data_IF_323082548703
#
_entry.id   IF_323082548703
#
_cell.length_a   1.000
_cell.length_b   1.000
_cell.length_c   1.000
_cell.angle_alpha   90.00
_cell.angle_beta   90.00
_cell.angle_gamma   90.00
#
_symmetry.space_group_name_H-M   'P 1'
#
loop_
_entity.id
_entity.type
_entity.pdbx_description
1 polymer ?
#
# COMPACT_ATOMS: atom_id res chain seq x y z
N UNK A 1 -18.90 4.12 40.07
CA UNK A 1 -18.69 3.04 39.82
C UNK A 1 -19.34 2.88 38.30
N UNK A 2 -20.96 3.18 38.45
CA UNK A 2 -21.57 3.33 37.29
C UNK A 2 -20.70 4.12 36.40
N UNK A 3 -20.70 5.63 36.86
CA UNK A 3 -20.38 6.76 36.02
C UNK A 3 -19.15 6.56 35.31
N UNK A 4 -18.35 5.46 35.59
CA UNK A 4 -16.99 5.55 34.79
C UNK A 4 -17.14 4.60 34.49
N UNK A 5 -17.75 3.92 34.18
CA UNK A 5 -18.23 2.47 33.13
C UNK A 5 -18.62 3.23 31.84
N UNK A 6 -19.67 4.10 32.28
CA UNK A 6 -20.51 4.87 30.87
C UNK A 6 -19.54 5.80 30.31
N UNK A 7 -18.59 6.40 31.07
CA UNK A 7 -17.83 7.31 30.12
C UNK A 7 -16.83 6.54 29.62
N UNK A 8 -16.23 5.67 29.64
CA UNK A 8 -15.60 4.65 29.53
C UNK A 8 -16.22 3.66 28.01
N UNK A 9 -17.29 3.88 28.17
CA UNK A 9 -17.98 3.34 27.06
C UNK A 9 -18.33 4.20 25.81
N UNK A 10 -18.99 5.39 26.11
CA UNK A 10 -18.64 6.55 25.39
C UNK A 10 -17.55 6.99 24.81
N UNK A 11 -16.45 7.03 25.50
CA UNK A 11 -15.19 7.24 24.87
C UNK A 11 -14.86 6.24 23.94
N UNK A 12 -15.43 5.01 23.71
CA UNK A 12 -15.03 3.81 22.91
C UNK A 12 -15.92 3.95 21.76
N UNK A 13 -17.07 4.05 21.95
CA UNK A 13 -18.12 4.74 20.87
C UNK A 13 -17.61 5.83 19.99
N UNK A 14 -17.11 7.00 20.47
CA UNK A 14 -16.43 7.71 19.93
C UNK A 14 -15.96 7.54 19.44
N UNK A 15 -14.34 6.58 19.73
CA UNK A 15 -13.14 6.40 19.42
C UNK A 15 -13.28 5.37 18.11
N UNK A 16 -14.19 4.93 18.14
CA UNK A 16 -14.71 3.73 16.97
C UNK A 16 -14.83 4.41 15.56
N UNK A 17 -15.92 5.74 15.94
CA UNK A 17 -17.02 6.35 14.85
C UNK A 17 -15.98 7.26 14.45
N UNK A 18 -15.07 7.82 14.90
CA UNK A 18 -13.98 8.62 14.88
C UNK A 18 -12.71 7.53 13.64
N UNK A 19 -12.80 6.63 13.68
CA UNK A 19 -11.92 5.44 12.88
C UNK A 19 -12.60 5.20 11.88
N UNK A 20 -14.02 4.98 11.47
CA UNK A 20 -14.28 4.60 10.45
C UNK A 20 -14.37 6.13 9.83
N UNK A 21 -14.78 7.04 10.28
CA UNK A 21 -15.09 8.61 9.62
C UNK A 21 -13.29 8.52 8.66
N UNK A 22 -12.11 8.10 9.72
CA UNK A 22 -11.01 8.30 8.50
C UNK A 22 -11.07 7.30 7.83
N UNK A 23 -11.73 5.74 7.73
CA UNK A 23 -11.17 5.10 7.01
C UNK A 23 -12.08 4.96 5.51
N UNK A 24 -13.30 5.90 6.05
CA UNK A 24 -14.08 6.42 4.50
C UNK A 24 -13.27 7.60 4.01
N UNK A 25 -12.82 8.69 4.82
CA UNK A 25 -11.59 9.40 4.30
C UNK A 25 -10.58 9.04 3.31
N UNK A 26 -10.03 7.67 3.92
CA UNK A 26 -8.75 6.76 3.57
C UNK A 26 -9.54 6.61 1.69
N UNK A 27 -10.47 5.93 1.96
CA UNK A 27 -10.97 4.98 0.56
C UNK A 27 -11.32 6.70 -0.28
N UNK A 28 -11.88 7.47 0.23
CA UNK A 28 -12.42 8.64 -1.21
C UNK A 28 -10.81 9.25 -1.81
N UNK A 29 -9.58 9.22 -0.59
CA UNK A 29 -8.14 9.95 -1.14
C UNK A 29 -7.86 8.25 -2.47
N UNK A 30 -8.40 7.49 -1.85
CA UNK A 30 -7.73 6.43 -3.03
C UNK A 30 -8.52 6.24 -4.51
N UNK A 31 -9.74 6.42 -3.81
CA UNK A 31 -10.12 6.56 -5.63
C UNK A 31 -10.16 8.22 -5.81
N UNK A 32 -10.06 9.25 -5.49
CA UNK A 32 -9.68 10.82 -6.20
C UNK A 32 -8.30 10.58 -6.43
N UNK A 33 -7.33 10.07 -5.73
CA UNK A 33 -5.84 10.86 -5.68
C UNK A 33 -5.09 9.67 -5.91
N UNK A 34 -4.91 8.41 -5.25
CA UNK A 34 -4.11 7.24 -5.23
C UNK A 34 -3.89 6.86 -6.47
N UNK A 35 -5.12 5.89 -6.56
CA UNK A 35 -5.89 5.51 -7.83
C UNK A 35 -5.68 5.93 -9.15
N UNK A 36 -6.00 7.42 -9.44
CA UNK A 36 -5.65 7.62 -10.17
C UNK A 36 -4.60 7.95 -11.06
N UNK A 37 -3.37 8.71 -10.40
CA UNK A 37 -1.90 8.40 -9.95
C UNK A 37 -1.17 7.22 -10.41
N UNK A 38 -1.59 6.14 -9.79
CA UNK A 38 -1.15 4.59 -9.96
C UNK A 38 -1.33 4.18 -11.25
N UNK A 39 -2.82 4.63 -11.96
CA UNK A 39 -3.58 4.18 -13.27
C UNK A 39 -2.30 4.94 -14.43
N UNK A 40 -2.24 6.14 -14.49
CA UNK A 40 -1.20 6.86 -15.48
C UNK A 40 0.09 6.28 -15.34
N UNK A 41 0.94 5.94 -14.15
CA UNK A 41 2.13 5.49 -14.05
C UNK A 41 1.99 3.58 -14.82
N UNK A 42 1.00 3.22 -14.41
CA UNK A 42 0.78 2.00 -14.92
C UNK A 42 0.81 1.67 -16.47
N UNK A 43 0.12 2.61 -17.39
CA UNK A 43 -0.17 2.66 -18.94
C UNK A 43 1.51 2.86 -19.51
N UNK A 44 2.08 3.96 -18.60
CA UNK A 44 3.48 3.91 -18.83
C UNK A 44 4.61 2.99 -18.96
N UNK A 45 3.98 2.03 -18.17
CA UNK A 45 5.25 1.33 -17.54
C UNK A 45 4.82 -0.48 -18.56
N UNK A 46 3.30 -0.41 -18.92
CA UNK A 46 3.06 -1.59 -19.76
C UNK A 46 3.17 -1.17 -21.11
N UNK A 47 3.19 0.20 -21.68
CA UNK A 47 3.74 0.50 -22.68
C UNK A 47 5.41 0.24 -23.03
N UNK A 48 5.96 -0.11 -21.89
CA UNK A 48 7.48 -0.70 -22.04
C UNK A 48 7.39 -2.24 -21.69
N UNK A 49 6.19 -2.96 -21.92
CA UNK A 49 6.09 -4.30 -21.78
C UNK A 49 6.36 -4.99 -20.02
N UNK A 50 6.17 -4.29 -19.44
CA UNK A 50 6.41 -4.94 -17.59
C UNK A 50 4.91 -5.33 -17.57
N UNK A 51 4.07 -5.50 -16.71
CA UNK A 51 2.60 -5.88 -15.80
C UNK A 51 2.39 -5.28 -14.43
N UNK A 52 1.44 -4.17 -14.83
CA UNK A 52 1.40 -3.44 -13.44
C UNK A 52 -0.20 -3.95 -12.44
N UNK A 53 -0.01 -4.67 -11.48
CA UNK A 53 -1.34 -4.75 -10.58
C UNK A 53 -1.69 -3.75 -9.46
N UNK A 54 -2.77 -2.88 -9.52
CA UNK A 54 -3.28 -2.41 -8.89
C UNK A 54 -4.29 -3.29 -8.00
N UNK A 55 -4.14 -3.04 -6.64
CA UNK A 55 -4.75 -3.96 -5.79
C UNK A 55 -5.51 -3.09 -4.64
N UNK A 56 -6.79 -3.79 -3.98
CA UNK A 56 -7.05 -2.54 -2.96
C UNK A 56 -7.58 -3.72 -1.97
N UNK A 57 -7.15 -3.62 -0.62
CA UNK A 57 -8.07 -3.87 0.48
C UNK A 57 -9.11 -3.59 0.97
N UNK A 58 -10.20 -4.06 0.88
CA UNK A 58 -11.32 -3.64 1.95
C UNK A 58 -11.16 -3.97 3.17
N UNK A 59 -11.88 -2.83 4.19
CA UNK A 59 -11.85 -3.20 5.83
C UNK A 59 -12.33 -4.60 6.02
N UNK A 60 -11.59 -5.51 6.35
CA UNK A 60 -12.96 -6.47 6.82
C UNK A 60 -12.24 -7.17 8.40
N UNK A 61 -13.30 -7.83 9.00
CA UNK A 61 -12.49 -8.35 10.27
C UNK A 61 -11.89 -10.35 9.89
N UNK A 62 -10.46 -10.12 10.26
CA UNK A 62 -10.17 -11.60 10.61
C UNK A 62 -10.42 -12.06 11.49
N UNK A 63 -11.21 -13.16 11.25
CA UNK A 63 -11.91 -13.95 12.25
C UNK A 63 -11.10 -14.77 13.18
N UNK A 64 -9.69 -15.52 12.48
CA UNK A 64 -8.71 -16.41 12.91
C UNK A 64 -8.10 -15.42 13.80
N UNK A 65 -7.17 -14.35 13.21
CA UNK A 65 -6.39 -13.02 14.31
C UNK A 65 -7.26 -12.56 15.15
N UNK A 66 -8.34 -12.47 14.66
CA UNK A 66 -9.23 -11.61 16.02
C UNK A 66 -8.88 -10.69 15.70
N UNK A 67 -8.70 -9.75 14.48
CA UNK A 67 -7.85 -8.23 13.73
C UNK A 67 -8.72 -7.68 13.25
N UNK A 68 -8.81 -6.13 13.00
CA UNK A 68 -9.83 -5.64 12.11
C UNK A 68 -8.27 -5.70 10.70
N UNK A 69 -8.72 -5.55 9.56
CA UNK A 69 -8.02 -5.36 8.59
C UNK A 69 -8.33 -4.35 7.98
N UNK A 70 -7.18 -3.42 8.17
CA UNK A 70 -7.32 -2.06 7.55
C UNK A 70 -7.51 -2.16 5.88
N UNK A 71 -8.40 -0.84 5.36
CA UNK A 71 -8.02 -1.01 4.01
C UNK A 71 -6.80 0.09 3.37
N UNK A 72 -6.21 -0.64 2.40
CA UNK A 72 -5.17 -0.46 1.62
C UNK A 72 -5.10 -0.51 -0.16
N UNK A 73 -4.18 0.47 -0.75
CA UNK A 73 -3.97 0.08 -1.92
C UNK A 73 -2.74 0.16 -2.55
N UNK A 74 -2.63 -0.95 -3.06
CA UNK A 74 -1.39 -0.92 -3.66
C UNK A 74 -0.92 -1.04 -5.55
N UNK A 75 0.23 -1.03 -5.02
CA UNK A 75 0.81 -1.20 -6.39
C UNK A 75 1.85 -2.09 -6.94
N UNK A 76 1.69 -2.94 -7.71
CA UNK A 76 2.97 -4.05 -7.73
C UNK A 76 2.82 -4.36 -9.30
N UNK A 77 4.56 -4.77 -9.62
CA UNK A 77 5.06 -4.24 -10.52
C UNK A 77 5.72 -5.91 -10.78
N UNK A 78 4.94 -6.20 -11.70
CA UNK A 78 5.99 -7.55 -12.04
C UNK A 78 6.76 -7.09 -13.48
N UNK A 79 8.36 -7.26 -13.39
CA UNK A 79 9.52 -7.37 -14.22
C UNK A 79 9.08 -8.60 -15.15
N UNK A 80 8.63 -8.18 -16.49
CA UNK A 80 8.92 -8.68 -17.37
C UNK A 80 10.43 -9.20 -17.98
N UNK A 81 10.76 -10.24 -17.47
CA UNK A 81 12.04 -10.87 -17.51
C UNK A 81 12.07 -11.92 -18.65
N UNK A 82 12.75 -11.96 -20.01
CA UNK A 82 12.52 -12.42 -21.01
C UNK A 82 12.09 -14.08 -21.32
N UNK A 83 12.01 -14.68 -19.74
CA UNK A 83 12.24 -16.06 -19.59
C UNK A 83 10.85 -16.45 -19.40
N UNK A 84 9.23 -15.76 -19.20
CA UNK A 84 7.91 -16.53 -18.91
C UNK A 84 7.92 -17.91 -18.50
N UNK A 85 9.18 -18.68 -19.27
CA UNK A 85 8.84 -20.07 -18.52
C UNK A 85 9.29 -20.56 -17.69
N UNK A 86 9.84 -19.60 -16.91
CA UNK A 86 9.68 -19.63 -15.13
C UNK A 86 8.52 -19.31 -13.98
N UNK A 87 7.63 -18.51 -15.03
CA UNK A 87 6.54 -19.00 -14.21
C UNK A 87 6.16 -19.85 -13.06
N UNK A 88 6.22 -19.82 -11.72
CA UNK A 88 6.27 -20.68 -10.46
C UNK A 88 4.48 -20.55 -10.15
N UNK A 89 4.01 -21.62 -10.26
CA UNK A 89 2.23 -21.39 -10.32
C UNK A 89 2.30 -21.12 -8.55
N UNK A 90 2.98 -20.86 -8.00
CA UNK A 90 3.00 -20.40 -6.56
C UNK A 90 3.72 -18.73 -5.70
N UNK A 91 3.64 -18.20 -6.98
CA UNK A 91 4.05 -16.56 -6.65
C UNK A 91 2.49 -16.11 -7.18
N UNK A 92 1.86 -15.50 -5.95
CA UNK A 92 1.11 -14.73 -5.51
C UNK A 92 1.32 -13.05 -6.27
N UNK A 93 0.44 -12.27 -6.65
CA UNK A 93 1.03 -10.77 -6.88
C UNK A 93 1.16 -10.28 -5.45
N UNK A 94 0.81 -10.49 -4.03
CA UNK A 94 1.76 -10.35 -3.06
C UNK A 94 3.46 -10.55 -2.83
N UNK A 95 3.70 -10.98 -3.73
CA UNK A 95 5.10 -11.21 -3.68
C UNK A 95 6.01 -10.47 -4.46
N UNK A 96 4.75 -9.96 -4.97
CA UNK A 96 5.64 -9.14 -6.56
C UNK A 96 6.44 -8.12 -5.74
N UNK A 97 7.20 -7.10 -5.86
CA UNK A 97 7.77 -5.57 -5.84
C UNK A 97 6.54 -4.75 -5.67
N UNK A 98 6.13 -4.20 -4.55
CA UNK A 98 5.31 -2.90 -4.54
C UNK A 98 5.11 -1.84 -3.67
N UNK A 99 4.72 -0.71 -3.76
CA UNK A 99 4.86 0.07 -3.06
C UNK A 99 3.06 0.14 -2.66
N UNK A 100 2.59 0.32 -1.33
CA UNK A 100 0.75 0.22 -1.15
C UNK A 100 1.20 1.30 -0.07
N UNK A 101 -0.11 2.11 0.15
CA UNK A 101 -0.54 2.77 1.10
C UNK A 101 -1.32 2.73 1.66
N UNK A 102 -1.62 2.24 3.35
CA UNK A 102 -2.26 1.29 4.58
C UNK A 102 -2.80 2.66 5.26
N UNK A 103 -4.06 2.33 5.20
CA UNK A 103 -4.59 3.28 6.28
C UNK A 103 -4.32 2.12 7.61
N UNK A 104 -4.10 3.58 8.87
CA UNK A 104 -3.84 3.00 9.80
C UNK A 104 -4.83 3.62 11.14
N UNK A 105 -6.37 3.40 11.26
CA UNK A 105 -7.68 4.05 11.53
C UNK A 105 -7.18 4.53 12.65
N UNK A 106 -6.35 3.72 13.55
CA UNK A 106 -6.05 3.61 15.35
C UNK A 106 -5.36 4.97 15.59
N UNK A 107 -4.42 5.32 14.58
CA UNK A 107 -3.05 6.42 14.48
C UNK A 107 -3.61 7.58 14.00
N UNK A 108 -5.10 7.31 12.86
CA UNK A 108 -5.52 8.63 12.12
C UNK A 108 -4.21 8.73 11.24
N UNK A 109 -3.17 8.09 10.26
CA UNK A 109 -2.34 8.24 9.61
C UNK A 109 -2.60 7.32 8.38
N UNK A 110 -1.65 7.50 7.54
CA UNK A 110 -1.28 6.56 6.31
C UNK A 110 -0.02 5.98 6.33
N UNK A 111 -0.04 4.66 6.31
CA UNK A 111 1.60 4.11 6.17
C UNK A 111 1.62 3.95 4.62
N UNK A 112 2.79 4.09 4.16
CA UNK A 112 3.48 4.22 3.06
C UNK A 112 4.46 2.57 3.45
N UNK A 113 4.07 1.82 2.68
CA UNK A 113 4.79 0.88 2.69
C UNK A 113 5.36 0.28 1.05
N UNK A 114 6.70 -0.47 0.80
CA UNK A 114 7.63 -0.88 0.39
C UNK A 114 8.09 -1.97 -0.25
N UNK A 115 8.50 -2.68 -1.30
CA UNK A 115 8.69 -3.79 -1.34
C UNK A 115 9.57 -3.61 -2.59
N UNK A 116 11.07 -3.58 -2.57
CA UNK A 116 11.66 -4.13 -3.95
C UNK A 116 11.95 -5.23 -4.07
N UNK A 117 12.08 -6.40 -3.35
CA UNK A 117 12.38 -7.50 -3.64
C UNK A 117 11.61 -8.07 -4.79
N UNK A 118 12.03 -9.10 -5.39
CA UNK A 118 11.44 -9.68 -6.76
C UNK A 118 12.57 -10.42 -6.86
N UNK A 119 11.62 -11.54 -8.49
CA UNK A 119 11.96 -12.74 -8.79
C UNK A 119 13.28 -12.05 -9.30
N UNK A 120 14.66 -12.90 -9.05
CA UNK A 120 15.76 -12.83 -9.46
C UNK A 120 17.01 -12.00 -9.34
N UNK A 121 16.65 -11.20 -7.79
CA UNK A 121 17.33 -10.01 -7.42
C UNK A 121 17.03 -9.75 -6.02
N UNK A 122 17.74 -9.06 -5.14
CA UNK A 122 17.32 -9.08 -3.75
C UNK A 122 16.66 -7.67 -3.98
N UNK A 123 17.18 -7.04 -2.59
CA UNK A 123 16.10 -5.62 -2.40
C UNK A 123 15.90 -5.32 -0.68
N UNK A 124 14.74 -4.19 -0.43
CA UNK A 124 14.52 -4.24 1.00
C UNK A 124 13.18 -4.80 0.85
N UNK A 125 12.43 -4.32 1.96
CA UNK A 125 11.33 -4.26 2.59
C UNK A 125 10.99 -3.23 3.75
N UNK A 126 10.19 -2.58 3.98
CA UNK A 126 9.60 -1.87 4.55
C UNK A 126 8.72 -0.25 4.97
N UNK A 127 8.34 0.20 6.16
CA UNK A 127 8.22 1.64 6.03
C UNK A 127 8.89 2.73 5.60
N UNK A 128 8.39 3.29 4.59
CA UNK A 128 9.61 4.78 4.11
C UNK A 128 9.06 6.03 4.46
N UNK A 129 9.97 6.85 5.01
CA UNK A 129 9.59 7.95 5.92
C UNK A 129 8.48 8.04 7.11
N UNK A 130 7.96 9.15 7.24
CA UNK A 130 7.02 9.54 8.13
C UNK A 130 5.78 8.98 7.56
N UNK A 131 4.91 8.90 8.75
CA UNK A 131 3.68 8.44 8.82
C UNK A 131 2.80 9.65 8.00
N UNK A 132 2.23 9.48 7.36
CA UNK A 132 1.26 10.89 6.41
C UNK A 132 -0.47 10.81 7.20
N UNK A 133 -0.65 12.05 7.21
CA UNK A 133 -1.67 12.17 7.02
C UNK A 133 -2.95 12.45 5.92
N UNK A 134 -4.08 12.43 5.96
CA UNK A 134 -5.36 12.31 4.68
C UNK A 134 -4.74 14.05 4.02
N UNK A 135 -4.58 14.91 4.46
CA UNK A 135 -3.77 16.08 3.81
C UNK A 135 -2.57 15.93 2.88
N UNK A 136 -1.86 15.00 3.71
CA UNK A 136 -0.55 15.28 3.02
C UNK A 136 -0.37 14.09 1.92
N UNK A 137 -1.53 13.38 1.87
CA UNK A 137 -1.91 12.54 0.82
C UNK A 137 -2.15 13.51 -0.37
N UNK A 138 -1.36 14.20 -1.24
CA UNK A 138 -1.72 14.76 -3.04
C UNK A 138 -1.09 13.95 -3.98
N UNK A 139 -1.70 14.42 -5.12
CA UNK A 139 -1.08 13.62 -6.14
C UNK A 139 0.44 13.57 -6.31
N UNK A 140 0.95 14.95 -5.93
CA UNK A 140 2.13 14.89 -6.45
C UNK A 140 3.09 14.24 -5.02
N UNK A 141 2.54 13.94 -4.01
CA UNK A 141 3.11 13.26 -3.25
C UNK A 141 3.34 11.50 -3.43
N UNK A 142 2.02 11.38 -4.13
CA UNK A 142 1.69 10.20 -4.43
C UNK A 142 2.62 9.58 -5.51
N UNK A 143 3.03 10.21 -6.54
CA UNK A 143 3.67 10.33 -7.62
C UNK A 143 5.18 10.33 -7.08
N UNK A 144 5.56 11.06 -6.14
CA UNK A 144 6.81 11.45 -6.01
C UNK A 144 7.13 9.45 -4.83
N UNK A 145 6.43 9.29 -4.55
CA UNK A 145 6.69 8.08 -3.44
C UNK A 145 6.62 7.03 -4.43
N UNK A 146 5.95 6.77 -5.38
CA UNK A 146 5.97 5.79 -6.88
C UNK A 146 7.23 5.94 -7.45
N UNK A 147 7.77 7.14 -7.87
CA UNK A 147 8.55 7.05 -8.84
C UNK A 147 10.27 6.97 -7.91
N UNK A 148 9.93 7.44 -6.60
CA UNK A 148 11.37 7.12 -6.19
C UNK A 148 11.07 5.79 -5.14
N UNK A 149 9.93 4.79 -5.14
CA UNK A 149 10.09 3.53 -5.19
C UNK A 149 10.24 2.65 -6.39
N UNK A 150 10.07 3.45 -7.61
CA UNK A 150 10.32 2.94 -9.06
C UNK A 150 12.03 2.97 -9.54
N UNK A 151 12.99 3.52 -8.64
CA UNK A 151 14.18 4.55 -8.75
C UNK A 151 14.58 3.12 -8.12
N UNK A 152 14.87 3.16 -7.02
CA UNK A 152 14.92 1.93 -5.89
C UNK A 152 15.18 0.62 -6.41
N UNK A 153 14.11 0.37 -7.01
CA UNK A 153 13.54 -1.06 -7.67
C UNK A 153 14.69 -1.49 -8.69
N UNK A 154 14.70 -0.23 -9.54
CA UNK A 154 15.81 -0.09 -10.51
C UNK A 154 17.09 -0.25 -10.11
N UNK A 155 17.05 0.19 -8.95
CA UNK A 155 19.22 -0.08 -8.68
C UNK A 155 19.28 -1.05 -7.60
N UNK A 156 18.07 -1.69 -6.79
CA UNK A 156 17.99 -3.06 -6.52
C UNK A 156 18.60 -4.57 -7.48
N UNK A 157 17.62 -4.43 -8.18
CA UNK A 157 17.02 -4.98 -9.94
C UNK A 157 18.58 -5.35 -10.60
N UNK A 158 19.30 -4.15 -10.93
CA UNK A 158 20.68 -3.88 -11.51
C UNK A 158 21.57 -4.81 -11.01
N UNK A 159 22.12 -6.07 -11.97
CA UNK A 159 23.17 -6.60 -11.26
C UNK A 159 24.07 -5.67 -10.89
N UNK A 160 25.22 -6.01 -9.90
CA UNK A 160 25.72 -5.05 -9.44
C UNK A 160 27.67 -5.78 -10.02
N UNK A 161 27.73 -5.29 -11.10
CA UNK A 161 28.91 -5.75 -12.28
C UNK A 161 29.88 -4.82 -10.67
N UNK A 162 30.47 -5.93 -10.24
CA UNK A 162 31.87 -5.33 -9.30
C UNK A 162 32.80 -7.03 -8.99
#
# INVERSE_FOLDING_TARGET
YDDFQKRKEEEREHEKSDQEAFIEEFTKIQNDTIRPVFERIKVKIESRGHKVYIETGEPSWDAEKNLVVEPLISFNLELLIKEEKYKSQYYRTSDLPNLCFVCNSSAKKIWVRECTIGRGHGGHSGSRGALLTIEQVTEEIVEKKLLGWLEDLINDATPSYY
#
